data_IF_258378525373
#
_entry.id   IF_258378525373
#
_cell.length_a   1.000
_cell.length_b   1.000
_cell.length_c   1.000
_cell.angle_alpha   90.00
_cell.angle_beta   90.00
_cell.angle_gamma   90.00
#
_symmetry.space_group_name_H-M   'P 1'
#
loop_
_entity.id
_entity.type
_entity.pdbx_description
1 polymer ?
#
# COMPACT_ATOMS: atom_id res chain seq x y z
N UNK A 1 23.14 -55.15 4.32
CA UNK A 1 22.69 -54.08 5.32
C UNK A 1 22.62 -52.56 4.22
N UNK A 2 21.67 -52.52 3.23
CA UNK A 2 20.83 -51.60 3.33
C UNK A 2 20.92 -50.10 3.22
N UNK A 3 20.85 -49.65 2.26
CA UNK A 3 20.58 -48.27 1.71
C UNK A 3 20.57 -47.53 0.45
N UNK A 4 19.60 -47.66 -0.18
CA UNK A 4 19.28 -47.13 -1.65
C UNK A 4 18.04 -46.19 -1.09
N UNK A 5 18.31 -44.91 -1.11
CA UNK A 5 17.44 -43.74 -1.48
C UNK A 5 16.17 -43.71 -2.72
N UNK A 6 15.45 -43.98 -2.44
CA UNK A 6 14.37 -43.55 -4.04
C UNK A 6 13.91 -42.25 -3.59
N UNK A 7 13.61 -41.50 -4.70
CA UNK A 7 13.47 -40.32 -4.35
C UNK A 7 11.86 -40.19 -4.77
N UNK A 8 10.96 -38.87 -4.15
CA UNK A 8 9.61 -38.96 -4.62
C UNK A 8 9.36 -38.33 -6.07
N UNK A 9 9.48 -39.66 -6.74
CA UNK A 9 9.20 -39.07 -8.34
C UNK A 9 8.43 -40.41 -9.06
N UNK A 10 8.10 -41.22 -8.08
CA UNK A 10 7.68 -43.07 -8.46
C UNK A 10 5.83 -43.42 -8.42
N UNK A 11 5.18 -42.01 -7.97
CA UNK A 11 3.98 -41.76 -7.62
C UNK A 11 2.76 -41.62 -9.23
N UNK A 12 3.23 -41.41 -10.22
CA UNK A 12 2.30 -40.82 -11.48
C UNK A 12 3.26 -41.81 -12.40
N UNK A 13 3.23 -43.24 -12.24
CA UNK A 13 3.18 -44.21 -13.48
C UNK A 13 1.98 -44.21 -14.34
N UNK A 14 2.09 -44.23 -15.89
CA UNK A 14 0.96 -44.52 -16.37
C UNK A 14 0.08 -45.71 -16.56
N UNK A 15 0.83 -46.61 -15.57
CA UNK A 15 0.12 -48.35 -15.49
C UNK A 15 -0.73 -48.10 -14.17
N UNK A 16 -0.86 -46.63 -13.16
CA UNK A 16 -2.01 -46.93 -12.36
C UNK A 16 -2.73 -46.12 -12.44
N UNK A 17 -3.43 -45.89 -13.08
CA UNK A 17 -4.71 -45.06 -13.85
C UNK A 17 -5.83 -45.44 -12.78
N UNK A 18 -5.83 -46.69 -13.07
CA UNK A 18 -7.20 -47.76 -12.38
C UNK A 18 -7.32 -47.88 -11.17
N UNK A 19 -6.14 -47.54 -10.36
CA UNK A 19 -6.24 -47.12 -8.92
C UNK A 19 -6.71 -46.27 -7.98
N UNK A 20 -6.45 -45.02 -8.95
CA UNK A 20 -7.49 -43.48 -8.19
C UNK A 20 -8.62 -43.75 -7.74
N UNK A 21 -8.74 -43.77 -6.31
CA UNK A 21 -9.95 -43.92 -6.16
C UNK A 21 -11.11 -42.23 -5.60
N UNK A 22 -11.67 -41.91 -5.74
CA UNK A 22 -12.72 -40.74 -5.91
C UNK A 22 -11.98 -39.82 -4.41
N UNK A 23 -11.35 -40.44 -3.45
CA UNK A 23 -10.67 -40.03 -2.75
C UNK A 23 -9.15 -39.32 -3.12
N UNK A 24 -8.91 -39.78 -3.82
CA UNK A 24 -7.66 -39.49 -3.85
C UNK A 24 -7.60 -38.25 -5.22
N UNK A 25 -8.88 -37.90 -5.72
CA UNK A 25 -8.81 -37.08 -6.52
C UNK A 25 -9.44 -35.69 -5.63
N UNK A 26 -10.20 -36.03 -4.56
CA UNK A 26 -10.80 -34.72 -3.53
C UNK A 26 -9.75 -34.33 -2.72
N UNK A 27 -9.08 -35.50 -2.13
CA UNK A 27 -7.73 -34.88 -1.68
C UNK A 27 -6.82 -33.78 -2.63
N UNK A 28 -6.45 -34.51 -3.45
CA UNK A 28 -5.65 -33.61 -4.56
C UNK A 28 -6.30 -32.07 -4.98
N UNK A 29 -7.65 -32.19 -5.32
CA UNK A 29 -8.33 -30.92 -5.31
C UNK A 29 -8.56 -30.16 -3.73
N UNK A 30 -8.96 -31.05 -3.00
CA UNK A 30 -8.67 -29.94 -1.65
C UNK A 30 -7.24 -29.31 -1.07
N UNK A 31 -6.15 -30.51 -1.50
CA UNK A 31 -4.87 -29.45 -1.29
C UNK A 31 -4.22 -28.25 -2.62
N UNK A 32 -4.72 -28.51 -3.76
CA UNK A 32 -4.81 -27.95 -4.47
C UNK A 32 -5.48 -26.69 -4.53
N UNK A 33 -6.95 -26.11 -4.06
CA UNK A 33 -7.38 -25.52 -3.41
C UNK A 33 -6.89 -24.38 -2.38
N UNK A 34 -6.29 -25.52 -1.49
CA UNK A 34 -5.25 -24.66 -0.38
C UNK A 34 -4.14 -24.09 -0.71
N UNK A 35 -3.54 -24.49 -1.93
CA UNK A 35 -2.25 -23.93 -2.24
C UNK A 35 -2.77 -22.33 -3.19
N UNK A 36 -3.90 -22.70 -4.10
CA UNK A 36 -4.13 -21.35 -4.55
C UNK A 36 -4.47 -20.05 -3.54
N UNK A 37 -5.42 -20.41 -2.10
CA UNK A 37 -5.60 -19.24 -1.22
C UNK A 37 -4.33 -18.89 -0.78
N UNK A 38 -2.96 -19.94 -0.85
CA UNK A 38 -1.54 -19.22 -0.01
C UNK A 38 -0.97 -18.29 -1.20
N UNK A 39 -1.64 -17.84 -2.18
CA UNK A 39 -0.84 -17.09 -3.38
C UNK A 39 -1.31 -15.57 -3.11
N UNK A 40 -2.60 -15.62 -2.38
CA UNK A 40 -2.84 -13.74 -2.74
C UNK A 40 -2.75 -13.18 -0.94
N UNK A 41 -1.21 -12.22 -1.40
CA UNK A 41 -1.43 -11.23 -0.80
C UNK A 41 -2.60 -10.65 -0.46
N UNK A 42 -3.07 -10.00 0.69
CA UNK A 42 -4.39 -9.93 0.75
C UNK A 42 -4.31 -8.33 0.42
N UNK A 43 -4.91 -8.33 -1.03
CA UNK A 43 -4.43 -6.99 -2.11
C UNK A 43 -5.18 -5.79 -1.09
N UNK A 44 -4.43 -5.24 -0.29
CA UNK A 44 -4.88 -3.97 0.74
C UNK A 44 -4.41 -3.13 -0.40
N UNK A 45 -5.99 -2.46 -0.34
CA UNK A 45 -6.20 -1.57 -1.24
C UNK A 45 -5.83 -0.08 -0.89
N UNK A 46 -5.09 0.69 -1.04
CA UNK A 46 -4.65 1.82 -0.84
C UNK A 46 -5.93 3.11 -0.90
N UNK A 47 -6.39 3.18 0.01
CA UNK A 47 -7.83 4.23 -0.29
C UNK A 47 -6.87 5.70 -0.45
N UNK A 48 -7.84 6.49 -1.18
CA UNK A 48 -7.89 8.04 -0.90
C UNK A 48 -8.30 8.54 0.69
N UNK A 49 -7.40 9.76 1.05
CA UNK A 49 -8.01 10.61 1.94
C UNK A 49 -9.36 10.46 2.41
N UNK A 50 -9.73 10.65 3.88
CA UNK A 50 -11.13 10.44 4.39
C UNK A 50 -11.47 8.78 4.11
N UNK A 51 -11.61 7.84 3.53
CA UNK A 51 -11.74 6.93 3.13
C UNK A 51 -12.60 6.11 5.18
N UNK A 52 -13.55 5.60 4.77
CA UNK A 52 -14.26 4.81 5.80
C UNK A 52 -13.24 3.91 6.24
N UNK A 53 -12.57 3.71 7.32
CA UNK A 53 -12.11 2.39 8.16
C UNK A 53 -12.52 1.30 7.99
N UNK A 54 -13.20 0.95 8.31
CA UNK A 54 -14.21 -0.63 7.76
C UNK A 54 -14.07 -0.84 6.36
N UNK A 55 -13.26 -1.11 5.52
CA UNK A 55 -13.53 -1.65 4.34
C UNK A 55 -14.74 -1.92 3.70
N UNK A 56 -15.39 -3.35 4.72
CA UNK A 56 -17.06 -3.40 4.32
C UNK A 56 -17.67 -2.61 4.43
N UNK A 57 -17.65 -1.70 5.25
CA UNK A 57 -18.93 -0.49 5.50
C UNK A 57 -18.36 0.66 4.28
N UNK A 58 -16.93 0.85 3.96
CA UNK A 58 -16.31 1.32 2.58
C UNK A 58 -17.01 0.98 1.14
N UNK A 59 -16.51 -0.45 1.03
CA UNK A 59 -17.35 -0.71 0.19
C UNK A 59 -18.53 -1.01 -0.42
N UNK A 60 -19.59 -0.74 1.00
CA UNK A 60 -21.00 -0.57 0.84
C UNK A 60 -21.47 0.64 0.60
N UNK A 61 -20.65 1.76 1.39
CA UNK A 61 -20.97 3.01 0.81
C UNK A 61 -20.82 3.41 -0.42
N UNK A 62 -19.44 3.42 -1.48
CA UNK A 62 -18.93 3.47 -1.99
C UNK A 62 -19.94 3.55 -3.63
N UNK A 63 -20.24 4.65 -3.97
CA UNK A 63 -21.45 4.26 -5.15
C UNK A 63 -20.46 3.99 -6.72
N UNK A 64 -19.06 3.99 -6.53
CA UNK A 64 -18.28 3.67 -7.92
C UNK A 64 -19.07 4.99 -8.66
N UNK A 65 -19.28 5.92 -8.11
CA UNK A 65 -19.31 7.27 -9.24
C UNK A 65 -17.99 7.74 -9.90
N UNK A 66 -16.62 7.56 -9.80
CA UNK A 66 -15.78 8.29 -9.76
C UNK A 66 -15.68 9.72 -9.50
N UNK A 67 -16.24 9.90 -8.70
CA UNK A 67 -16.46 11.61 -8.49
C UNK A 67 -14.97 12.31 -8.20
N UNK A 68 -14.72 11.15 -6.81
CA UNK A 68 -13.34 11.66 -6.59
C UNK A 68 -11.58 11.47 -7.54
N UNK A 69 -12.10 10.64 -7.79
CA UNK A 69 -10.96 10.58 -8.99
C UNK A 69 -10.88 11.75 -10.06
N UNK A 70 -11.93 11.95 -10.34
CA UNK A 70 -12.04 13.29 -11.16
C UNK A 70 -12.10 14.56 -10.93
N UNK A 71 -11.90 14.64 -9.66
CA UNK A 71 -11.71 15.70 -8.52
C UNK A 71 -10.22 16.04 -8.10
N UNK A 72 -9.32 14.87 -8.49
CA UNK A 72 -7.89 15.01 -7.75
C UNK A 72 -7.09 15.58 -9.16
N UNK A 73 -7.05 16.64 -8.86
CA UNK A 73 -5.65 17.25 -9.87
C UNK A 73 -4.44 16.80 -10.17
N UNK A 74 -3.95 15.88 -9.48
CA UNK A 74 -2.75 14.87 -9.46
C UNK A 74 -2.56 13.84 -10.39
N UNK A 75 -4.03 13.04 -10.89
CA UNK A 75 -4.45 11.82 -11.13
C UNK A 75 -3.73 10.41 -10.41
N UNK A 76 -3.67 10.73 -9.15
CA UNK A 76 -3.18 9.89 -8.36
C UNK A 76 -4.09 8.21 -7.99
N UNK A 77 -5.81 8.91 -8.02
CA UNK A 77 -6.86 8.41 -7.78
C UNK A 77 -7.36 7.47 -9.14
N UNK A 78 -6.90 6.13 -8.97
CA UNK A 78 -6.96 5.25 -9.63
C UNK A 78 -8.31 4.06 -9.32
N UNK A 79 -8.89 3.78 -10.42
CA UNK A 79 -10.16 2.53 -10.43
C UNK A 79 -10.19 1.59 -10.34
N UNK A 80 -10.34 0.26 -9.59
CA UNK A 80 -9.63 -0.93 -9.66
C UNK A 80 -10.82 -1.68 -10.52
N UNK A 81 -10.01 -2.23 -11.50
CA UNK A 81 -10.41 -3.64 -12.39
C UNK A 81 -11.68 -4.50 -12.41
N UNK A 82 -11.65 -5.29 -13.11
CA UNK A 82 -13.11 -7.01 -13.06
C UNK A 82 -11.78 -7.58 -11.86
N UNK A 83 -11.01 -7.77 -11.90
CA UNK A 83 -10.20 -8.96 -10.94
C UNK A 83 -10.31 -8.40 -9.62
N UNK A 84 -10.74 -7.39 -8.76
CA UNK A 84 -10.40 -7.35 -7.65
C UNK A 84 -11.73 -7.31 -6.60
N UNK A 85 -12.78 -8.57 -6.83
CA UNK A 85 -13.83 -9.04 -6.42
C UNK A 85 -14.93 -7.66 -6.06
N UNK A 86 -14.79 -7.50 -4.69
CA UNK A 86 -15.72 -6.49 -3.98
C UNK A 86 -15.66 -5.02 -4.09
N UNK A 87 -14.21 -4.92 -4.24
CA UNK A 87 -13.70 -3.75 -4.64
C UNK A 87 -13.52 -3.12 -6.09
N UNK A 88 -14.12 -3.74 -6.98
CA UNK A 88 -14.15 -3.77 -8.25
C UNK A 88 -14.73 -2.34 -8.05
N UNK A 89 -14.28 -1.19 -9.07
CA UNK A 89 -14.87 -0.02 -9.14
C UNK A 89 -15.06 1.10 -8.69
N UNK A 90 -14.07 0.79 -7.35
CA UNK A 90 -13.55 1.70 -5.91
C UNK A 90 -12.41 2.04 -6.13
N UNK A 91 -12.30 3.13 -5.98
CA UNK A 91 -10.87 4.42 -5.95
C UNK A 91 -9.99 3.63 -4.86
N UNK A 92 -8.69 3.70 -5.83
CA UNK A 92 -7.60 3.23 -4.96
C UNK A 92 -5.99 4.51 -5.54
N UNK A 93 -5.39 4.75 -4.37
CA UNK A 93 -4.07 6.06 -4.79
C UNK A 93 -2.44 4.23 -5.25
N UNK A 94 -2.29 5.29 -6.14
CA UNK A 94 -0.72 4.70 -6.83
C UNK A 94 0.04 5.60 -6.72
N UNK A 95 0.66 5.35 -5.66
CA UNK A 95 1.76 6.28 -4.87
C UNK A 95 3.27 5.90 -5.62
N UNK A 96 3.12 4.67 -6.39
CA UNK A 96 4.02 4.45 -7.70
C UNK A 96 4.33 5.16 -8.26
N UNK A 97 2.83 6.32 -9.24
CA UNK A 97 3.17 6.88 -10.18
C UNK A 97 3.03 8.37 -9.99
N UNK A 98 2.39 8.61 -9.09
CA UNK A 98 2.62 10.12 -8.23
C UNK A 98 1.90 10.02 -6.53
N UNK A 99 3.23 10.92 -6.63
CA UNK A 99 2.37 10.90 -4.70
C UNK A 99 1.07 12.11 -4.56
N UNK A 100 0.43 11.48 -3.22
CA UNK A 100 -0.64 12.54 -2.46
C UNK A 100 -0.11 13.97 -2.41
N UNK A 101 -0.70 14.96 -2.90
CA UNK A 101 -0.39 16.01 -2.43
C UNK A 101 -0.70 16.40 -1.34
N UNK A 102 -1.80 15.63 -0.51
CA UNK A 102 -2.64 15.97 0.82
C UNK A 102 -3.01 17.31 0.60
N UNK A 103 -3.99 17.91 -0.37
CA UNK A 103 -4.38 19.12 -1.30
C UNK A 103 -5.14 19.54 0.28
N UNK A 104 -4.67 20.97 0.28
CA UNK A 104 -5.32 22.08 1.52
C UNK A 104 -6.89 21.90 1.28
N UNK A 105 -7.13 21.58 -0.04
CA UNK A 105 -8.87 21.74 -0.10
C UNK A 105 -9.43 20.29 0.18
N UNK A 106 -8.55 18.99 0.18
CA UNK A 106 -8.89 18.05 0.02
C UNK A 106 -10.38 17.42 -0.98
N UNK A 107 -10.54 18.16 -1.99
CA UNK A 107 -11.47 17.98 -3.26
C UNK A 107 -11.70 16.19 -3.46
N UNK A 108 -11.03 15.27 -3.18
CA UNK A 108 -11.55 14.22 -3.36
C UNK A 108 -12.61 14.14 -2.24
N UNK A 109 -12.61 14.25 -0.60
CA UNK A 109 -13.72 13.90 -0.03
C UNK A 109 -14.45 15.02 -0.45
N UNK A 110 -14.64 15.90 -0.71
CA UNK A 110 -15.96 16.94 -1.07
C UNK A 110 -16.74 16.38 -2.08
N UNK A 111 -15.84 15.66 -3.08
CA UNK A 111 -16.70 15.22 -4.17
C UNK A 111 -17.43 13.61 -4.31
N UNK A 112 -16.92 13.26 -3.16
CA UNK A 112 -18.24 12.18 -2.41
C UNK A 112 -19.35 12.52 -2.01
N UNK A 113 -20.12 11.89 -3.21
CA UNK A 113 -21.77 11.99 -2.94
C UNK A 113 -21.92 11.58 -1.81
N UNK A 114 -21.39 9.77 -1.29
CA UNK A 114 -22.27 8.84 -0.45
C UNK A 114 -21.43 8.78 0.83
N UNK A 115 -20.45 9.90 1.09
CA UNK A 115 -19.49 9.92 2.70
C UNK A 115 -18.52 8.61 2.85
N UNK A 116 -18.20 8.19 1.38
CA UNK A 116 -17.76 6.49 1.46
C UNK A 116 -15.88 7.22 1.55
N UNK A 117 -16.20 8.83 1.30
CA UNK A 117 -14.32 9.25 1.50
C UNK A 117 -15.45 10.32 2.53
N UNK A 118 -15.11 11.19 3.57
CA UNK A 118 -15.58 11.23 4.98
C UNK A 118 -14.01 12.28 5.66
N UNK A 119 -14.99 13.97 5.71
CA UNK A 119 -14.19 14.51 6.13
C UNK A 119 -14.45 14.45 7.86
N UNK A 120 -13.78 14.47 8.76
CA UNK A 120 -14.00 14.19 10.28
C UNK A 120 -14.31 14.98 10.76
N UNK A 121 -15.28 15.43 11.55
CA UNK A 121 -15.55 16.23 12.40
C UNK A 121 -14.36 17.21 13.09
N UNK A 122 -13.37 16.76 13.53
CA UNK A 122 -12.46 17.29 14.28
C UNK A 122 -11.62 17.87 12.88
N UNK A 123 -11.46 18.05 11.78
CA UNK A 123 -10.86 17.74 10.41
C UNK A 123 -9.54 17.30 10.50
N UNK A 124 -9.59 16.20 11.41
CA UNK A 124 -8.39 15.21 11.50
C UNK A 124 -8.19 14.20 10.42
N UNK A 125 -8.01 14.42 9.38
CA UNK A 125 -7.84 13.00 7.99
C UNK A 125 -6.65 11.86 8.42
N UNK A 126 -7.03 10.54 8.60
CA UNK A 126 -6.03 9.32 8.78
C UNK A 126 -4.97 9.38 8.14
N UNK A 127 -4.29 9.58 8.60
CA UNK A 127 -2.90 9.33 8.05
C UNK A 127 -3.07 7.71 6.98
N UNK A 128 -2.67 8.01 5.69
CA UNK A 128 -3.01 6.90 4.62
C UNK A 128 -1.68 6.32 4.26
N UNK A 129 -0.38 6.47 4.93
CA UNK A 129 0.84 5.88 5.03
C UNK A 129 1.71 6.56 6.53
N UNK A 130 3.08 6.04 6.18
CA UNK A 130 4.26 6.96 6.65
C UNK A 130 5.39 6.51 6.24
N UNK A 131 6.30 7.67 6.65
CA UNK A 131 7.73 7.39 5.97
C UNK A 131 8.85 7.26 6.62
N UNK A 132 10.06 6.40 6.65
CA UNK A 132 10.85 6.73 7.51
C UNK A 132 12.28 7.25 6.60
N UNK A 133 13.22 7.34 7.39
CA UNK A 133 13.72 8.15 6.91
C UNK A 133 15.39 7.21 7.09
N UNK A 134 16.46 6.74 6.23
CA UNK A 134 17.63 6.27 6.36
C UNK A 134 18.56 6.91 6.17
N UNK A 135 18.87 7.74 7.30
CA UNK A 135 19.93 8.79 7.66
C UNK A 135 21.23 8.43 6.53
N UNK A 136 21.81 7.12 6.68
CA UNK A 136 23.14 6.95 5.92
C UNK A 136 22.75 6.96 4.21
N UNK A 137 21.87 7.00 3.97
CA UNK A 137 21.23 7.51 2.31
C UNK A 137 21.09 8.73 2.24
N UNK A 138 21.12 9.88 3.10
CA UNK A 138 20.43 11.13 3.04
C UNK A 138 21.95 11.80 2.08
N UNK A 139 21.61 12.87 1.32
CA UNK A 139 22.72 13.38 0.64
C UNK A 139 23.85 14.42 1.10
N UNK A 140 23.15 14.64 2.43
CA UNK A 140 23.70 15.76 3.56
C UNK A 140 24.79 14.67 4.29
N UNK A 141 24.67 13.64 3.97
CA UNK A 141 26.01 12.51 4.53
C UNK A 141 27.03 13.16 3.90
N UNK A 142 26.87 13.12 2.36
CA UNK A 142 27.81 13.33 1.48
C UNK A 142 28.52 15.06 1.41
N UNK A 143 27.90 15.36 2.34
CA UNK A 143 27.77 17.26 2.46
C UNK A 143 27.28 18.20 1.47
N UNK A 144 26.40 17.58 0.73
CA UNK A 144 25.51 18.07 -0.15
C UNK A 144 24.33 18.56 0.40
N UNK A 145 24.44 19.90 0.38
CA UNK A 145 23.01 20.85 1.04
C UNK A 145 21.86 20.59 0.46
N UNK A 146 21.09 19.61 1.03
CA UNK A 146 19.67 19.24 0.50
C UNK A 146 18.70 19.19 1.35
N UNK A 147 17.25 19.72 1.11
CA UNK A 147 16.40 20.33 2.24
C UNK A 147 15.16 19.88 1.21
N UNK A 148 15.17 19.27 -0.33
CA UNK A 148 13.98 18.85 -0.46
C UNK A 148 12.72 18.19 0.02
N UNK A 149 13.11 17.01 1.00
CA UNK A 149 12.32 16.18 1.83
C UNK A 149 11.14 17.64 2.70
N UNK A 150 11.87 18.52 3.12
CA UNK A 150 11.05 19.82 3.99
C UNK A 150 10.58 20.72 3.18
N UNK A 151 10.84 20.70 1.61
CA UNK A 151 10.67 21.84 1.01
C UNK A 151 8.95 21.04 0.14
N UNK A 152 8.98 19.82 0.47
CA UNK A 152 7.70 19.45 0.14
C UNK A 152 7.18 18.71 0.97
N UNK A 153 7.40 18.66 2.34
CA UNK A 153 6.56 18.48 2.94
C UNK A 153 5.26 19.43 3.43
N UNK A 154 4.27 19.25 3.12
CA UNK A 154 2.81 20.26 3.15
C UNK A 154 2.86 20.69 4.48
N UNK A 155 2.82 22.06 4.05
CA UNK A 155 2.70 23.11 5.30
C UNK A 155 1.86 23.28 6.40
N UNK A 156 0.59 22.09 5.98
CA UNK A 156 -0.39 21.88 7.42
C UNK A 156 0.25 20.84 7.68
N UNK A 157 0.79 19.97 7.30
CA UNK A 157 1.66 18.86 8.35
C UNK A 157 3.36 19.06 8.76
N UNK A 158 4.06 19.23 8.01
CA UNK A 158 5.09 19.58 8.71
C UNK A 158 5.70 18.77 9.57
N UNK A 159 5.88 17.31 8.83
CA UNK A 159 6.38 16.20 9.71
C UNK A 159 8.20 16.47 9.46
N UNK A 160 8.64 16.99 8.22
CA UNK A 160 9.78 16.88 8.06
C UNK A 160 10.20 18.74 9.15
N UNK A 161 11.43 18.34 9.40
CA UNK A 161 12.15 19.83 9.72
C UNK A 161 13.80 19.85 9.80
N UNK A 162 14.34 20.73 9.57
CA UNK A 162 15.85 20.86 9.12
C UNK A 162 16.50 20.81 10.71
N UNK A 163 17.27 19.74 11.14
CA UNK A 163 18.49 19.89 12.44
C UNK A 163 19.89 19.67 12.35
N UNK A 164 20.64 20.50 12.24
CA UNK A 164 22.01 20.22 12.43
C UNK A 164 22.45 19.58 10.98
N UNK A 165 21.72 20.46 9.99
CA UNK A 165 21.89 20.08 8.33
C UNK A 165 21.63 18.47 8.02
N UNK A 166 20.71 18.00 9.38
CA UNK A 166 20.03 16.44 8.59
C UNK A 166 18.59 16.75 8.83
N UNK A 167 17.44 16.20 7.85
CA UNK A 167 15.83 15.96 7.94
C UNK A 167 15.52 15.35 9.41
N UNK A 168 14.68 15.86 10.26
CA UNK A 168 14.52 14.97 11.17
C UNK A 168 12.91 14.86 10.88
N UNK A 169 12.45 13.65 11.04
CA UNK A 169 11.00 13.03 10.76
C UNK A 169 10.14 13.13 12.16
N UNK A 170 9.24 13.79 12.10
CA UNK A 170 7.89 13.49 13.16
C UNK A 170 7.08 12.57 12.33
N UNK A 171 7.32 11.03 12.89
CA UNK A 171 6.68 10.01 12.55
C UNK A 171 5.36 10.25 12.57
N UNK A 172 4.73 10.96 13.66
CA UNK A 172 3.10 11.01 14.62
C UNK A 172 2.85 12.33 13.75
N UNK A 173 3.36 12.83 13.37
CA UNK A 173 2.57 14.23 12.25
C UNK A 173 2.47 13.89 10.66
N UNK A 174 3.62 12.99 10.45
CA UNK A 174 3.20 12.15 9.16
C UNK A 174 1.85 11.51 8.40
N UNK A 175 1.52 11.86 7.34
CA UNK A 175 0.59 11.65 6.87
C UNK A 175 0.29 10.66 5.63
N UNK A 176 1.81 10.08 5.63
CA UNK A 176 2.15 9.47 4.49
C UNK A 176 1.75 9.90 3.55
N UNK A 177 1.81 10.93 2.80
CA UNK A 177 1.14 11.72 1.45
C UNK A 177 2.63 11.53 -0.03
N UNK A 178 3.89 10.77 0.58
CA UNK A 178 4.46 10.08 -0.21
C UNK A 178 5.92 11.36 -1.24
N UNK A 179 5.06 12.28 -1.20
CA UNK A 179 5.96 13.68 -1.74
C UNK A 179 7.59 13.81 -1.18
N UNK A 180 7.95 13.53 -0.33
CA UNK A 180 9.57 13.73 0.17
C UNK A 180 10.08 11.94 -0.10
N UNK A 181 8.78 11.03 -0.76
CA UNK A 181 10.00 9.63 -0.85
C UNK A 181 9.86 10.21 -2.41
N UNK A 182 8.89 11.06 -3.19
CA UNK A 182 9.06 10.99 -4.61
C UNK A 182 10.24 11.88 -5.35
N UNK A 183 10.19 13.01 -4.32
CA UNK A 183 11.32 14.08 -4.59
C UNK A 183 12.45 13.81 -4.28
N UNK A 184 12.68 12.92 -3.77
CA UNK A 184 14.21 12.78 -2.68
C UNK A 184 15.01 12.04 -4.26
N UNK A 185 15.83 12.44 -4.28
CA UNK A 185 17.44 12.12 -5.49
C UNK A 185 18.32 11.40 -5.19
N UNK A 186 18.23 11.41 -3.81
CA UNK A 186 19.40 10.15 -2.89
C UNK A 186 19.14 8.59 -3.76
N UNK A 187 20.64 7.81 -4.28
CA UNK A 187 20.47 6.76 -4.69
C UNK A 187 21.51 5.69 -3.97
N UNK A 188 20.96 5.26 -2.90
CA UNK A 188 19.48 4.89 -3.09
C UNK A 188 18.50 5.80 -2.56
N UNK A 189 16.96 5.83 -1.96
CA UNK A 189 16.83 6.91 -1.86
C UNK A 189 17.02 6.53 -0.49
N UNK A 190 16.98 8.13 0.38
CA UNK A 190 17.13 8.03 1.36
C UNK A 190 15.56 7.67 2.08
N UNK A 191 14.53 8.22 1.89
CA UNK A 191 12.55 8.14 2.10
C UNK A 191 12.57 7.13 1.80
N UNK A 192 11.61 6.36 2.59
CA UNK A 192 10.56 4.89 2.23
C UNK A 192 9.47 5.33 2.79
N UNK A 193 8.74 4.90 1.58
CA UNK A 193 7.25 4.76 2.18
C UNK A 193 6.48 3.53 2.89
N UNK A 194 6.16 3.78 3.61
CA UNK A 194 5.06 2.30 4.34
C UNK A 194 3.44 2.31 4.76
N UNK A 195 2.73 1.23 4.48
CA UNK A 195 1.36 1.19 4.73
C UNK A 195 1.06 1.69 5.88
N UNK A 196 -0.34 2.39 6.59
CA UNK A 196 -0.03 2.51 8.25
C UNK A 196 -0.63 1.83 9.33
N UNK A 197 -0.24 0.33 8.99
CA UNK A 197 -0.51 -1.03 9.48
C UNK A 197 0.56 -1.47 9.59
N UNK A 198 1.70 -1.08 9.09
CA UNK A 198 3.03 -1.74 9.93
C UNK A 198 3.37 -0.64 10.50
N UNK A 199 3.41 -1.26 11.79
CA UNK A 199 4.78 -1.50 12.75
C UNK A 199 6.01 -1.56 11.99
N UNK A 200 6.65 -1.27 11.33
CA UNK A 200 8.10 -1.53 10.92
C UNK A 200 9.28 -1.53 12.07
N UNK A 201 9.32 -2.30 13.08
CA UNK A 201 10.80 -2.07 13.87
C UNK A 201 11.42 -1.53 12.89
N UNK A 202 12.17 -0.11 13.33
CA UNK A 202 13.35 0.43 12.39
C UNK A 202 14.20 -0.47 12.59
N UNK A 203 15.40 -1.07 11.22
CA UNK A 203 15.83 -1.60 11.39
C UNK A 203 17.20 -0.68 12.13
N UNK A 204 17.50 -1.65 13.46
CA UNK A 204 18.86 -1.12 13.55
C UNK A 204 19.86 -0.47 13.32
#
# INVERSE_FOLDING_TARGET
MTGLNGTMSDKFSRRNLFRLRVRDLATAWGEASKELKKGVQPNTFLRPPGALEDESLFLETCTRCHACMNACPFDIIQITGPLTGDAEGTPVLKLNQNPCHWCSTMDCIHACPSDALSMPDNGNVKAIGKVWLEQDACLNTDGIFCDTCVMYCPSDVQAIKMKDNFPSLDEDACVGCGLCVYYCEATPKALHWYPPEKEVSSPA
#
